data_IF_835355292157
#
_entry.id   IF_835355292157
#
_cell.length_a   1.000
_cell.length_b   1.000
_cell.length_c   1.000
_cell.angle_alpha   90.00
_cell.angle_beta   90.00
_cell.angle_gamma   90.00
#
_symmetry.space_group_name_H-M   'P 1'
#
loop_
_entity.id
_entity.type
_entity.pdbx_description
1 polymer ?
#
# COMPACT_ATOMS: atom_id res chain seq x y z
N UNK A 1 -12.66 -16.29 2.89
CA UNK A 1 -12.53 -17.76 2.34
C UNK A 1 -10.98 -17.94 1.87
N UNK A 2 -10.76 -16.72 1.11
CA UNK A 2 -9.20 -16.97 0.29
C UNK A 2 -8.10 -17.09 1.52
N UNK A 3 -8.30 -16.37 2.63
CA UNK A 3 -7.41 -16.67 3.64
C UNK A 3 -7.68 -17.95 3.66
N UNK A 4 -8.61 -18.77 4.66
CA UNK A 4 -8.32 -20.25 4.51
C UNK A 4 -7.74 -21.38 3.34
N UNK A 5 -8.55 -20.72 2.54
CA UNK A 5 -7.69 -21.74 1.41
C UNK A 5 -6.43 -21.79 1.22
N UNK A 6 -5.51 -20.39 1.10
CA UNK A 6 -4.18 -20.33 1.67
C UNK A 6 -3.51 -21.07 2.63
N UNK A 7 -4.36 -20.56 3.79
CA UNK A 7 -3.88 -21.65 4.97
C UNK A 7 -3.64 -23.19 4.77
N UNK A 8 -4.87 -24.28 3.93
CA UNK A 8 -4.77 -25.25 3.98
C UNK A 8 -3.30 -25.75 3.06
N UNK A 9 -2.85 -24.94 2.32
CA UNK A 9 -1.44 -25.17 1.72
C UNK A 9 -0.37 -25.06 2.98
N UNK A 10 -0.40 -24.61 3.91
CA UNK A 10 1.03 -24.17 4.23
C UNK A 10 0.93 -25.69 5.58
N UNK A 11 2.13 -25.64 5.83
CA UNK A 11 2.76 -26.50 7.07
C UNK A 11 2.02 -26.57 8.25
N UNK A 12 1.90 -27.55 9.17
CA UNK A 12 0.66 -26.92 10.45
C UNK A 12 1.96 -26.30 10.95
N UNK A 13 2.81 -26.42 11.18
CA UNK A 13 3.89 -25.42 12.34
C UNK A 13 4.21 -24.16 11.71
N UNK A 14 3.95 -23.58 10.47
CA UNK A 14 3.83 -22.43 10.26
C UNK A 14 2.55 -22.08 10.22
N UNK A 15 1.41 -22.49 9.87
CA UNK A 15 0.20 -22.86 10.15
C UNK A 15 -0.03 -22.25 11.33
N UNK A 16 0.16 -22.69 12.54
CA UNK A 16 0.33 -22.26 13.89
C UNK A 16 0.83 -21.32 14.40
N UNK A 17 1.85 -20.80 13.76
CA UNK A 17 2.44 -19.22 14.13
C UNK A 17 1.53 -17.92 13.30
N UNK A 18 0.97 -17.98 12.36
CA UNK A 18 0.13 -17.18 11.60
C UNK A 18 -1.45 -17.47 11.74
N UNK A 19 -1.74 -18.09 12.49
CA UNK A 19 -3.40 -18.59 13.58
C UNK A 19 -3.40 -16.87 14.18
N UNK A 20 -4.41 -16.38 13.91
CA UNK A 20 -4.43 -15.44 15.02
C UNK A 20 -6.22 -15.43 15.50
N UNK A 21 -6.14 -15.33 16.72
CA UNK A 21 -7.32 -15.12 17.06
C UNK A 21 -7.93 -13.79 17.59
N UNK A 22 -8.81 -12.99 17.25
CA UNK A 22 -9.46 -12.23 17.37
C UNK A 22 -10.46 -11.87 18.61
N UNK A 23 -9.94 -11.23 19.81
CA UNK A 23 -10.56 -11.30 21.37
C UNK A 23 -10.98 -10.24 21.41
N UNK A 24 -12.37 -9.62 21.22
CA UNK A 24 -13.30 -8.81 21.64
C UNK A 24 -13.06 -8.27 23.21
N UNK A 25 -12.80 -7.35 23.68
CA UNK A 25 -12.06 -6.75 24.63
C UNK A 25 -14.05 -6.04 25.42
N UNK A 26 -14.71 -6.02 24.39
CA UNK A 26 -16.08 -5.10 24.90
C UNK A 26 -16.86 -5.97 25.96
N UNK A 27 -17.41 -6.25 26.81
CA UNK A 27 -17.94 -6.71 27.69
C UNK A 27 -19.19 -6.12 28.84
N UNK A 28 -20.33 -6.41 28.94
CA UNK A 28 -21.33 -5.94 29.33
C UNK A 28 -21.30 -5.52 30.82
N UNK A 29 -20.36 -6.00 31.60
CA UNK A 29 -19.57 -5.49 32.75
C UNK A 29 -18.66 -5.77 33.01
N UNK A 30 -17.84 -4.38 34.41
CA UNK A 30 -16.38 -4.47 34.27
C UNK A 30 -15.47 -5.35 34.61
N UNK A 31 -16.30 -6.92 35.86
CA UNK A 31 -15.81 -7.92 35.95
C UNK A 31 -15.61 -8.90 34.29
N UNK A 32 -16.27 -8.69 33.57
CA UNK A 32 -16.54 -9.79 32.83
C UNK A 32 -15.26 -9.02 31.56
N UNK A 33 -15.24 -7.77 31.19
CA UNK A 33 -14.19 -7.76 30.61
C UNK A 33 -12.17 -7.63 31.94
N UNK A 34 -12.41 -7.54 32.68
CA UNK A 34 -11.39 -8.08 33.53
C UNK A 34 -11.03 -9.29 33.18
N UNK A 35 -12.04 -10.18 33.15
CA UNK A 35 -11.79 -11.57 32.86
C UNK A 35 -10.92 -11.93 31.45
N UNK A 36 -11.79 -11.30 30.74
CA UNK A 36 -11.51 -11.03 29.23
C UNK A 36 -9.64 -10.53 29.14
N UNK A 37 -9.11 -9.84 29.94
CA UNK A 37 -8.06 -9.36 29.66
C UNK A 37 -7.33 -9.77 30.86
N UNK A 38 -7.90 -10.16 31.18
CA UNK A 38 -6.73 -11.72 32.33
C UNK A 38 -6.68 -12.24 31.38
N UNK A 39 -7.45 -13.21 30.88
CA UNK A 39 -7.52 -14.76 29.87
C UNK A 39 -6.09 -14.26 28.47
N UNK A 40 -5.86 -12.80 28.59
CA UNK A 40 -4.95 -12.64 27.94
C UNK A 40 -3.34 -12.55 28.29
N UNK A 41 -2.92 -13.31 29.65
CA UNK A 41 -1.67 -12.95 29.99
C UNK A 41 -1.06 -14.52 29.57
N UNK A 42 0.04 -14.15 28.84
CA UNK A 42 0.91 -15.30 28.30
C UNK A 42 0.70 -15.51 26.87
N UNK A 43 -0.08 -14.65 26.25
CA UNK A 43 -0.35 -14.87 24.87
C UNK A 43 0.49 -13.53 24.08
N UNK A 44 0.81 -13.72 22.99
CA UNK A 44 1.44 -13.08 22.32
C UNK A 44 0.78 -12.31 21.46
N UNK A 45 0.93 -11.01 20.94
CA UNK A 45 -0.20 -10.30 20.04
C UNK A 45 0.59 -10.25 18.79
N UNK A 46 -0.81 -10.70 17.93
CA UNK A 46 -0.40 -10.78 16.29
C UNK A 46 -0.32 -9.04 16.00
N UNK A 47 -1.11 -8.30 16.73
CA UNK A 47 -0.98 -6.88 16.08
C UNK A 47 -0.76 -5.89 17.55
N UNK A 48 -0.40 -4.63 17.38
CA UNK A 48 -0.29 -3.47 18.51
C UNK A 48 -1.81 -3.52 18.94
N UNK A 49 -2.07 -3.94 20.35
CA UNK A 49 -3.43 -3.20 20.55
C UNK A 49 -3.12 -1.54 21.30
N UNK A 50 -4.13 -0.94 20.55
CA UNK A 50 -4.45 0.32 20.42
C UNK A 50 -5.45 0.91 21.71
N UNK A 51 -5.46 1.73 22.29
CA UNK A 51 -6.84 3.26 22.39
C UNK A 51 -7.22 3.67 21.62
N UNK A 52 -8.49 4.00 21.75
CA UNK A 52 -9.33 5.05 21.41
C UNK A 52 -9.00 5.98 20.51
N UNK A 53 -7.97 6.50 20.93
CA UNK A 53 -6.93 7.48 20.60
C UNK A 53 -5.32 7.42 19.41
N UNK A 54 -5.77 6.21 19.36
CA UNK A 54 -4.58 5.32 18.31
C UNK A 54 -3.33 5.34 19.24
N UNK A 55 -3.24 5.31 20.37
CA UNK A 55 -2.22 5.09 21.09
C UNK A 55 -2.10 3.76 21.56
N UNK A 56 -0.68 3.01 21.48
CA UNK A 56 0.15 1.93 21.53
C UNK A 56 0.13 1.41 22.98
N UNK A 57 -0.48 0.47 23.14
CA UNK A 57 -0.44 -0.39 24.72
C UNK A 57 0.13 -1.51 24.72
N UNK A 58 -0.16 -2.06 23.93
CA UNK A 58 0.93 -3.16 23.73
C UNK A 58 1.66 -3.69 22.23
N UNK A 59 2.80 -3.67 22.18
CA UNK A 59 3.35 -4.13 20.89
C UNK A 59 2.85 -5.30 20.34
N UNK A 60 3.16 -5.47 18.71
CA UNK A 60 3.10 -6.68 17.94
C UNK A 60 4.26 -7.82 18.64
N UNK A 61 4.16 -8.65 18.67
CA UNK A 61 4.77 -9.42 18.45
C UNK A 61 5.29 -9.90 19.83
N UNK A 62 4.78 -9.23 21.07
CA UNK A 62 5.11 -9.01 22.61
C UNK A 62 3.88 -10.21 22.99
N UNK A 63 4.78 -10.86 24.34
CA UNK A 63 3.86 -11.84 25.05
C UNK A 63 2.93 -10.68 26.20
N UNK A 64 1.80 -11.18 26.32
CA UNK A 64 1.16 -10.09 27.67
C UNK A 64 1.57 -10.44 29.18
N UNK A 65 1.99 -9.67 29.32
CA UNK A 65 3.13 -9.76 30.78
C UNK A 65 1.72 -9.21 31.90
N UNK A 66 1.98 -9.17 33.37
CA UNK A 66 1.36 -8.45 34.12
C UNK A 66 1.23 -6.94 34.25
N UNK A 67 2.31 -6.35 33.33
CA UNK A 67 2.68 -4.80 33.42
C UNK A 67 1.03 -4.25 32.17
N UNK A 68 1.41 -5.01 31.45
CA UNK A 68 0.30 -4.97 30.21
C UNK A 68 -0.73 -5.63 30.33
N UNK A 69 -1.04 -6.06 31.06
CA UNK A 69 -2.46 -6.56 32.11
C UNK A 69 -3.22 -4.94 32.64
N UNK A 70 -2.44 -4.58 33.33
CA UNK A 70 -2.61 -3.45 34.44
C UNK A 70 -2.64 -2.10 33.09
N UNK A 71 -2.16 -2.16 32.24
CA UNK A 71 -2.46 -0.86 31.12
C UNK A 71 -3.99 -0.84 30.87
N UNK A 72 -3.52 -2.12 30.13
CA UNK A 72 -5.06 -2.73 29.28
C UNK A 72 -6.53 -2.50 30.36
N UNK A 73 -6.32 -2.94 31.40
CA UNK A 73 -7.65 -2.86 32.34
C UNK A 73 -7.92 -0.88 32.73
N UNK A 74 -6.69 -0.34 32.93
CA UNK A 74 -6.71 1.17 32.60
C UNK A 74 -7.20 1.46 31.34
N UNK A 75 -7.00 1.26 30.30
CA UNK A 75 -7.77 1.66 29.08
C UNK A 75 -8.74 1.39 28.41
N UNK A 76 -9.37 2.09 27.25
CA UNK A 76 -10.40 2.09 26.22
C UNK A 76 -10.46 0.68 25.29
N UNK A 77 -9.09 0.27 25.06
CA UNK A 77 -8.74 -1.07 24.15
C UNK A 77 -9.90 -1.58 23.91
N UNK A 78 -10.72 -1.84 22.89
CA UNK A 78 -11.54 -2.81 22.32
C UNK A 78 -11.62 -4.09 21.65
N UNK A 79 -10.67 -4.73 21.39
CA UNK A 79 -9.74 -5.70 20.69
C UNK A 79 -8.83 -5.95 20.68
N UNK A 80 -8.28 -7.05 20.73
CA UNK A 80 -7.32 -7.81 21.03
C UNK A 80 -6.62 -8.77 19.81
N UNK A 81 -5.89 -9.10 19.10
CA UNK A 81 -5.37 -10.19 17.96
C UNK A 81 -4.26 -10.86 18.36
N UNK A 82 -4.54 -12.01 18.70
CA UNK A 82 -3.33 -13.20 19.64
C UNK A 82 -3.19 -13.61 18.69
N UNK A 83 -1.80 -14.12 18.41
CA UNK A 83 -1.35 -15.42 18.06
C UNK A 83 -1.32 -16.80 18.25
N UNK A 84 -2.08 -17.81 17.61
CA UNK A 84 -2.59 -19.13 18.30
C UNK A 84 -4.08 -19.11 18.98
N UNK A 85 -4.93 -20.02 19.09
CA UNK A 85 -5.75 -20.40 19.49
C UNK A 85 -6.65 -21.30 19.33
N UNK A 86 -7.49 -22.11 20.35
CA UNK A 86 -8.65 -23.23 19.49
C UNK A 86 -9.62 -22.48 19.03
N UNK A 87 -9.72 -21.59 18.74
CA UNK A 87 -10.75 -20.77 17.95
C UNK A 87 -11.70 -21.80 16.72
N UNK A 88 -11.15 -22.57 16.62
CA UNK A 88 -11.17 -23.52 15.17
C UNK A 88 -11.28 -22.72 13.80
N UNK A 89 -11.02 -21.00 13.51
CA UNK A 89 -11.09 -20.43 12.97
C UNK A 89 -9.44 -20.13 12.30
N UNK A 90 -9.22 -21.20 11.16
CA UNK A 90 -8.35 -21.58 10.35
C UNK A 90 -8.11 -20.70 9.37
N UNK A 91 -7.07 -19.31 9.60
CA UNK A 91 -6.87 -18.59 8.40
C UNK A 91 -6.45 -17.40 8.91
N UNK A 92 -5.22 -16.67 8.17
CA UNK A 92 -3.96 -15.74 8.25
C UNK A 92 -5.21 -14.71 8.61
N UNK A 93 -4.60 -13.91 10.03
CA UNK A 93 -5.61 -12.76 10.68
C UNK A 93 -5.53 -11.78 9.90
N UNK A 94 -4.19 -11.07 8.67
CA UNK A 94 -4.24 -10.37 8.51
C UNK A 94 -3.93 -9.97 6.86
N UNK A 95 -3.83 -9.38 6.15
CA UNK A 95 -3.71 -9.23 4.23
C UNK A 95 -2.74 -9.26 4.42
N UNK A 96 -2.43 -10.36 3.64
CA UNK A 96 -0.62 -11.07 3.15
C UNK A 96 -0.88 -10.58 1.36
N UNK A 97 0.52 -9.42 1.48
CA UNK A 97 0.89 -8.85 0.65
C UNK A 97 2.40 -9.86 0.18
N UNK A 98 2.88 -9.06 -1.04
CA UNK A 98 4.24 -9.56 -1.43
C UNK A 98 5.15 -9.64 0.02
N UNK A 99 5.49 -8.82 0.56
CA UNK A 99 6.38 -8.50 1.96
C UNK A 99 5.79 -9.10 2.92
N UNK A 100 4.93 -9.67 3.36
CA UNK A 100 4.43 -10.86 4.06
C UNK A 100 4.49 -12.33 3.82
N UNK A 101 4.34 -12.51 2.45
CA UNK A 101 4.74 -13.93 1.52
C UNK A 101 6.25 -14.16 1.68
N UNK A 102 6.92 -13.09 1.86
CA UNK A 102 8.62 -13.21 1.89
C UNK A 102 9.01 -13.51 3.49
N UNK A 103 7.86 -12.91 4.23
CA UNK A 103 8.17 -12.89 5.78
C UNK A 103 8.31 -14.65 5.97
N UNK A 104 7.11 -15.13 5.36
CA UNK A 104 6.37 -16.44 5.53
C UNK A 104 7.64 -17.49 4.72
N UNK A 105 7.89 -16.93 3.31
CA UNK A 105 9.00 -18.33 2.97
C UNK A 105 10.63 -18.14 3.43
N UNK A 106 10.47 -17.16 4.47
CA UNK A 106 12.02 -17.19 5.29
C UNK A 106 12.05 -17.79 6.23
N UNK A 107 10.72 -17.28 7.12
CA UNK A 107 10.46 -18.11 8.13
C UNK A 107 10.06 -20.09 7.54
N UNK A 108 9.26 -20.30 6.53
CA UNK A 108 9.68 -21.57 6.29
C UNK A 108 10.74 -22.44 6.08
N UNK A 109 11.67 -21.58 5.44
CA UNK A 109 13.41 -21.95 5.08
C UNK A 109 14.20 -22.11 6.69
N UNK A 110 13.71 -21.28 7.78
CA UNK A 110 14.39 -21.47 8.71
C UNK A 110 14.35 -22.48 9.42
N UNK A 111 12.61 -22.63 9.61
CA UNK A 111 12.02 -23.95 10.15
C UNK A 111 12.51 -25.11 9.46
N UNK A 112 12.43 -25.66 8.27
CA UNK A 112 12.38 -26.88 7.46
C UNK A 112 13.74 -26.47 6.49
N UNK A 113 14.16 -25.61 6.29
CA UNK A 113 15.51 -25.70 5.22
C UNK A 113 14.72 -25.65 3.41
N UNK A 114 15.61 -25.71 2.78
CA UNK A 114 15.32 -25.70 1.39
C UNK A 114 14.29 -26.22 0.66
N UNK A 115 14.54 -27.82 1.33
CA UNK A 115 13.69 -28.74 0.39
C UNK A 115 11.99 -28.62 0.51
N UNK A 116 11.97 -28.67 1.57
CA UNK A 116 10.55 -28.18 2.26
C UNK A 116 9.88 -27.23 1.77
N UNK A 117 10.80 -25.94 1.96
CA UNK A 117 10.32 -24.46 1.33
C UNK A 117 9.89 -24.62 0.07
N UNK A 118 11.27 -25.11 -0.81
CA UNK A 118 10.59 -25.29 -2.35
C UNK A 118 9.27 -25.84 -2.82
N UNK A 119 8.52 -26.91 -1.84
CA UNK A 119 7.08 -27.72 -1.94
C UNK A 119 5.99 -26.53 -1.25
N UNK A 120 6.21 -25.14 -0.90
CA UNK A 120 5.42 -24.76 -0.04
C UNK A 120 5.48 -23.41 -1.07
N UNK A 121 6.73 -23.57 -1.21
CA UNK A 121 6.70 -22.09 -2.60
C UNK A 121 6.04 -22.80 -3.79
N UNK A 122 5.73 -23.87 -4.12
CA UNK A 122 5.12 -24.56 -5.49
C UNK A 122 3.83 -24.32 -5.00
N UNK A 123 3.36 -24.77 -4.17
CA UNK A 123 2.14 -25.28 -3.61
C UNK A 123 1.13 -23.51 -3.84
N UNK A 124 1.63 -22.69 -2.88
CA UNK A 124 1.62 -21.21 -3.08
C UNK A 124 1.46 -21.13 -4.41
N UNK A 125 2.28 -21.14 -5.46
CA UNK A 125 2.42 -20.81 -7.37
C UNK A 125 1.08 -21.53 -7.09
N UNK A 126 0.84 -23.16 -7.80
CA UNK A 126 0.33 -23.45 -8.03
C UNK A 126 -1.46 -22.80 -8.09
N UNK A 127 -1.54 -22.69 -6.41
CA UNK A 127 -2.99 -21.77 -5.61
C UNK A 127 -3.30 -20.86 -6.44
N UNK A 128 -2.05 -19.98 -6.71
CA UNK A 128 -2.42 -18.48 -7.11
C UNK A 128 -2.68 -18.78 -8.41
N UNK A 129 -2.10 -18.92 -9.38
CA UNK A 129 -2.34 -19.64 -11.13
C UNK A 129 -3.56 -20.22 -11.21
N UNK A 130 -4.19 -21.18 -9.67
CA UNK A 130 -5.65 -21.76 -10.10
C UNK A 130 -6.45 -20.74 -9.90
N UNK A 131 -6.41 -20.11 -9.23
CA UNK A 131 -7.39 -18.71 -8.44
C UNK A 131 -7.03 -17.74 -9.61
N UNK A 132 -6.06 -17.11 -10.08
CA UNK A 132 -6.32 -16.20 -10.94
C UNK A 132 -6.87 -16.56 -12.48
N UNK A 133 -6.49 -17.75 -12.64
CA UNK A 133 -7.47 -18.46 -14.05
C UNK A 133 -8.81 -18.02 -13.44
N UNK A 134 -9.89 -19.13 -12.18
CA UNK A 134 -11.20 -18.87 -11.90
C UNK A 134 -11.71 -17.56 -11.84
N UNK A 135 -10.94 -16.84 -11.42
CA UNK A 135 -10.91 -15.23 -11.25
C UNK A 135 -11.07 -14.30 -12.56
N UNK A 136 -11.04 -14.95 -13.37
CA UNK A 136 -10.53 -14.27 -15.23
C UNK A 136 -9.85 -12.83 -14.67
N UNK A 137 -8.66 -12.34 -14.47
CA UNK A 137 -8.22 -11.49 -14.01
C UNK A 137 -7.83 -10.66 -15.40
N UNK A 138 -7.88 -9.78 -15.75
CA UNK A 138 -7.96 -9.10 -16.83
C UNK A 138 -7.35 -7.55 -16.73
N UNK A 139 -7.01 -6.83 -17.11
CA UNK A 139 -6.95 -5.67 -17.85
C UNK A 139 -7.77 -5.05 -18.58
N UNK A 140 -9.13 -4.16 -18.73
CA UNK A 140 -9.60 -3.49 -19.76
C UNK A 140 -9.47 -2.08 -19.53
N UNK A 141 -9.42 -1.32 -20.56
CA UNK A 141 -9.16 0.15 -20.44
C UNK A 141 -10.40 1.40 -19.58
N UNK A 142 -11.54 0.26 -19.44
CA UNK A 142 -12.71 0.85 -18.72
C UNK A 142 -12.42 0.78 -17.01
N UNK A 143 -11.59 -0.70 -16.59
CA UNK A 143 -10.92 -0.33 -15.43
C UNK A 143 -9.72 0.94 -14.94
N UNK A 144 -9.66 1.88 -15.73
CA UNK A 144 -8.74 2.86 -15.34
C UNK A 144 -9.91 3.97 -15.69
N UNK A 145 -10.03 4.34 -14.31
CA UNK A 145 -10.99 5.42 -13.89
C UNK A 145 -10.21 6.66 -13.16
N UNK A 146 -10.21 7.34 -13.90
CA UNK A 146 -10.02 9.24 -14.04
C UNK A 146 -10.42 9.80 -13.11
N UNK A 147 -10.51 10.25 -11.92
CA UNK A 147 -11.21 10.99 -11.39
C UNK A 147 -11.44 12.02 -11.50
N UNK A 148 -13.13 12.74 -11.20
CA UNK A 148 -13.64 13.74 -11.46
C UNK A 148 -13.13 14.91 -10.84
N UNK A 149 -12.55 15.09 -9.87
CA UNK A 149 -12.10 15.98 -9.00
C UNK A 149 -10.58 16.34 -9.80
N UNK A 150 -10.04 15.80 -10.43
CA UNK A 150 -8.78 16.28 -11.44
C UNK A 150 -8.63 17.88 -12.30
N UNK A 151 -10.01 18.18 -12.80
CA UNK A 151 -9.93 18.78 -13.20
C UNK A 151 -10.01 20.63 -12.49
N UNK A 152 -11.18 20.08 -11.54
CA UNK A 152 -10.87 21.01 -10.54
C UNK A 152 -9.31 21.31 -9.55
N UNK A 153 -8.96 20.25 -9.21
CA UNK A 153 -7.55 20.48 -8.64
C UNK A 153 -6.50 21.12 -9.64
N UNK A 154 -6.48 20.52 -11.19
CA UNK A 154 -5.87 20.99 -12.22
C UNK A 154 -6.09 22.85 -11.91
N UNK A 155 -7.50 23.26 -12.31
CA UNK A 155 -8.08 24.28 -12.38
C UNK A 155 -7.42 25.21 -11.26
N UNK A 156 -7.26 24.88 -9.98
CA UNK A 156 -7.29 25.64 -8.79
C UNK A 156 -5.27 26.01 -8.67
N UNK A 157 -4.94 24.41 -9.07
CA UNK A 157 -3.30 24.98 -9.27
C UNK A 157 -2.52 25.69 -10.22
N UNK A 158 -3.77 26.08 -11.34
CA UNK A 158 -3.04 26.59 -12.58
C UNK A 158 -3.16 28.25 -12.19
N UNK A 159 -4.23 28.79 -11.35
CA UNK A 159 -4.55 30.16 -11.15
C UNK A 159 -3.64 30.30 -9.83
N UNK A 160 -3.30 29.58 -9.11
CA UNK A 160 -1.82 29.63 -8.24
C UNK A 160 -0.61 30.22 -8.85
N UNK A 161 -0.32 29.05 -9.87
CA UNK A 161 1.03 29.06 -10.96
C UNK A 161 0.81 30.24 -11.82
N UNK A 162 -0.17 31.00 -12.24
CA UNK A 162 -0.41 31.91 -13.09
C UNK A 162 -0.49 33.07 -12.22
N UNK A 163 -0.73 33.15 -11.08
CA UNK A 163 -0.08 33.93 -10.11
C UNK A 163 1.18 34.47 -9.91
N UNK A 164 1.59 33.21 -9.52
CA UNK A 164 3.86 33.06 -9.40
C UNK A 164 4.29 33.73 -10.84
N UNK A 165 3.80 33.41 -11.51
CA UNK A 165 4.37 33.95 -13.09
C UNK A 165 3.86 35.53 -13.16
N UNK A 166 2.98 35.87 -12.90
CA UNK A 166 2.61 37.58 -12.63
C UNK A 166 3.46 38.16 -11.34
N UNK A 167 4.24 37.77 -10.41
CA UNK A 167 4.90 38.48 -9.26
C UNK A 167 5.95 37.93 -10.06
N UNK A 168 6.92 37.14 -10.68
CA UNK A 168 8.20 37.17 -11.74
C UNK A 168 7.98 38.12 -12.31
N UNK A 169 7.12 38.18 -13.33
CA UNK A 169 6.80 39.47 -14.47
C UNK A 169 7.18 40.71 -14.09
N UNK A 170 6.89 40.89 -12.72
CA UNK A 170 6.86 42.39 -11.71
C UNK A 170 8.00 42.33 -11.08
N UNK A 171 8.91 41.27 -11.35
CA UNK A 171 10.08 41.46 -10.54
C UNK A 171 10.52 41.37 -9.23
N UNK A 172 9.02 41.15 -8.81
CA UNK A 172 8.56 40.49 -7.34
C UNK A 172 9.81 39.31 -6.70
N UNK A 173 9.35 38.31 -7.63
CA UNK A 173 11.05 37.22 -7.07
C UNK A 173 11.73 36.94 -8.26
N UNK A 174 12.84 35.90 -7.81
CA UNK A 174 13.63 35.63 -8.55
C UNK A 174 13.15 34.21 -9.77
N UNK A 175 14.10 34.14 -10.72
CA UNK A 175 13.68 32.59 -11.46
C UNK A 175 13.72 31.70 -10.73
N UNK A 176 14.82 31.50 -9.93
CA UNK A 176 15.09 30.33 -9.27
C UNK A 176 13.65 30.00 -8.53
N UNK A 177 13.13 31.26 -7.49
CA UNK A 177 12.44 31.20 -6.84
C UNK A 177 11.20 30.95 -7.21
N UNK A 178 10.69 31.63 -8.70
CA UNK A 178 9.57 31.13 -9.71
C UNK A 178 9.91 29.72 -9.64
N UNK A 179 10.97 28.93 -10.23
CA UNK A 179 11.41 27.65 -10.65
C UNK A 179 10.72 26.62 -9.26
N UNK A 180 11.15 27.18 -8.13
CA UNK A 180 10.97 25.77 -7.10
C UNK A 180 9.39 26.27 -6.76
N UNK A 181 9.13 27.28 -6.68
CA UNK A 181 7.80 27.32 -6.45
C UNK A 181 6.98 27.14 -7.53
N UNK A 182 7.06 27.17 -9.04
CA UNK A 182 6.31 26.28 -9.48
C UNK A 182 6.63 24.28 -9.55
N UNK A 183 7.82 24.25 -9.73
CA UNK A 183 7.86 22.94 -9.62
C UNK A 183 7.32 21.73 -7.94
N UNK A 184 7.21 23.01 -7.37
CA UNK A 184 6.32 22.41 -5.72
C UNK A 184 5.09 22.48 -5.77
N UNK A 185 4.43 23.46 -6.50
CA UNK A 185 3.19 23.37 -6.59
C UNK A 185 2.23 22.25 -7.76
N UNK A 186 3.14 21.98 -8.58
CA UNK A 186 3.06 20.75 -9.41
C UNK A 186 2.88 19.60 -8.92
N UNK A 187 3.96 19.31 -8.16
CA UNK A 187 4.47 17.89 -7.31
C UNK A 187 3.01 17.92 -6.29
N UNK A 188 2.96 18.87 -5.68
CA UNK A 188 1.79 19.14 -4.43
C UNK A 188 0.66 18.42 -5.24
N UNK A 189 -0.01 19.38 -6.68
CA UNK A 189 -1.22 18.51 -7.48
C UNK A 189 -0.63 17.73 -8.03
N UNK A 190 0.70 16.77 -8.47
CA UNK A 190 0.32 15.51 -8.65
C UNK A 190 0.30 14.34 -7.53
N UNK A 191 0.26 14.95 -6.50
CA UNK A 191 0.32 13.70 -5.37
C UNK A 191 -1.72 14.35 -4.95
N UNK A 192 -1.88 15.38 -4.86
CA UNK A 192 -3.37 15.05 -4.45
C UNK A 192 -3.99 14.75 -5.84
N UNK A 193 -3.95 15.12 -7.02
CA UNK A 193 -5.04 13.64 -8.34
C UNK A 193 -4.47 12.31 -7.84
N UNK A 194 -3.38 12.09 -7.23
CA UNK A 194 -2.92 10.61 -6.99
C UNK A 194 -3.75 10.23 -5.98
N UNK A 195 -3.84 10.54 -4.71
CA UNK A 195 -5.03 10.63 -4.20
C UNK A 195 -6.60 10.66 -3.83
N UNK A 196 -6.53 11.55 -4.72
CA UNK A 196 -7.85 11.71 -5.19
C UNK A 196 -8.46 10.57 -6.22
N UNK A 197 -7.23 9.90 -6.85
CA UNK A 197 -7.64 7.92 -7.50
C UNK A 197 -7.70 7.23 -7.17
N UNK A 198 -6.75 7.16 -5.92
CA UNK A 198 -7.01 6.13 -4.96
C UNK A 198 -8.17 6.09 -4.20
N UNK A 199 -9.04 7.16 -4.31
CA UNK A 199 -10.27 7.52 -3.29
C UNK A 199 -11.49 6.90 -4.20
N UNK A 200 -11.26 7.32 -5.51
CA UNK A 200 -12.44 6.97 -6.37
C UNK A 200 -12.40 5.63 -6.66
N UNK A 201 -11.33 4.60 -6.58
CA UNK A 201 -11.48 3.31 -7.44
C UNK A 201 -11.77 2.59 -6.38
N UNK A 202 -12.56 1.52 -7.14
CA UNK A 202 -13.39 0.34 -6.13
C UNK A 202 -11.76 -0.67 -6.13
N UNK A 203 -12.47 -0.93 -4.53
CA UNK A 203 -11.72 -2.24 -3.91
C UNK A 203 -11.48 -3.34 -4.93
N UNK A 204 -12.66 -3.77 -5.87
CA UNK A 204 -12.84 -4.91 -6.68
C UNK A 204 -12.38 -4.61 -7.95
N UNK A 205 -11.61 -2.95 -8.18
CA UNK A 205 -11.41 -3.11 -9.52
C UNK A 205 -9.97 -3.99 -9.71
N UNK A 206 -9.45 -4.47 -11.16
CA UNK A 206 -8.54 -5.23 -11.42
C UNK A 206 -7.12 -4.86 -11.14
N UNK A 207 -7.01 -3.57 -11.66
CA UNK A 207 -5.60 -2.77 -11.62
C UNK A 207 -5.53 -2.75 -10.05
N UNK A 208 -6.60 -1.92 -9.56
CA UNK A 208 -6.28 -1.64 -7.57
C UNK A 208 -5.48 -2.80 -7.18
N UNK A 209 -6.41 -4.05 -6.97
CA UNK A 209 -6.43 -5.46 -6.94
C UNK A 209 -4.75 -6.00 -6.80
N UNK A 210 -3.76 -5.77 -8.23
CA UNK A 210 -2.80 -6.36 -8.42
C UNK A 210 -1.61 -5.29 -8.07
N UNK A 211 -2.32 -3.70 -7.79
CA UNK A 211 -1.33 -2.40 -7.20
C UNK A 211 -1.25 -2.74 -5.54
N UNK A 212 -2.21 -3.07 -4.99
CA UNK A 212 -2.54 -3.19 -3.66
C UNK A 212 -1.70 -4.32 -3.40
N UNK A 213 -1.83 -5.69 -3.58
CA UNK A 213 -1.59 -6.65 -3.43
C UNK A 213 0.20 -6.75 -3.45
N UNK A 214 0.44 -5.85 -4.50
CA UNK A 214 2.09 -5.32 -4.36
C UNK A 214 2.62 -6.93 -5.84
N UNK A 215 1.62 -7.26 -6.44
CA UNK A 215 1.76 -8.56 -7.36
C UNK A 215 2.49 -7.61 -8.92
N UNK A 216 1.96 -6.69 -9.11
CA UNK A 216 2.28 -6.02 -9.84
C UNK A 216 2.01 -4.32 -9.90
N UNK A 217 2.37 -3.56 -10.63
CA UNK A 217 2.18 -2.40 -10.26
C UNK A 217 2.43 -1.88 -9.20
N UNK A 218 2.20 -0.07 -8.87
CA UNK A 218 2.63 0.86 -7.90
C UNK A 218 1.62 1.90 -8.15
N UNK A 219 1.60 2.39 -6.96
CA UNK A 219 0.45 3.90 -6.79
C UNK A 219 1.10 4.61 -7.99
N UNK A 220 2.70 5.01 -8.14
CA UNK A 220 3.06 5.65 -9.69
C UNK A 220 2.99 5.59 -10.62
N UNK A 221 2.89 4.03 -10.99
CA UNK A 221 2.61 3.70 -12.18
C UNK A 221 0.85 3.43 -12.98
N UNK A 222 -0.40 3.52 -11.45
CA UNK A 222 -1.32 3.76 -11.44
C UNK A 222 -1.77 4.91 -11.88
N UNK A 223 -1.37 6.08 -11.06
CA UNK A 223 -1.17 7.72 -11.35
C UNK A 223 -1.03 7.93 -12.80
N UNK A 224 0.10 7.55 -13.30
CA UNK A 224 0.11 8.14 -14.82
C UNK A 224 -1.25 7.01 -15.97
N UNK A 225 -1.83 5.83 -15.25
CA UNK A 225 -2.58 5.53 -15.93
C UNK A 225 -3.86 6.51 -15.98
N UNK A 226 -4.48 6.59 -15.03
CA UNK A 226 -5.84 7.18 -14.33
C UNK A 226 -5.58 8.83 -13.97
N UNK A 227 -4.88 8.92 -12.85
CA UNK A 227 -4.26 10.70 -13.14
C UNK A 227 -3.57 11.25 -13.36
N UNK A 228 -2.41 12.07 -13.51
CA UNK A 228 -1.77 12.94 -14.55
C UNK A 228 -0.16 11.99 -14.04
N UNK A 229 0.70 12.17 -15.26
CA UNK A 229 1.94 12.01 -15.85
C UNK A 229 2.82 13.01 -14.72
N UNK A 230 2.12 14.34 -14.53
CA UNK A 230 3.28 15.02 -13.96
C UNK A 230 4.47 15.82 -14.46
N UNK A 231 5.53 16.22 -13.38
CA UNK A 231 6.91 16.64 -13.84
C UNK A 231 7.77 15.39 -14.37
N UNK A 232 8.52 16.20 -15.60
CA UNK A 232 9.38 15.02 -16.30
C UNK A 232 10.86 15.53 -15.96
N UNK A 233 11.80 14.85 -16.09
CA UNK A 233 13.25 15.51 -16.16
C UNK A 233 14.05 15.03 -17.58
N UNK A 234 14.55 16.46 -17.25
CA UNK A 234 15.44 16.62 -18.80
C UNK A 234 16.75 15.51 -18.68
N UNK A 235 17.38 15.23 -19.78
CA UNK A 235 18.78 14.27 -19.91
C UNK A 235 19.97 14.51 -18.58
N UNK A 236 19.80 15.72 -18.36
CA UNK A 236 21.11 15.95 -17.42
C UNK A 236 20.15 16.08 -15.98
N UNK A 237 18.39 15.45 -15.28
CA UNK A 237 18.11 15.44 -14.48
C UNK A 237 17.46 16.63 -13.95
N UNK A 238 17.86 17.66 -14.40
CA UNK A 238 16.91 19.21 -13.76
C UNK A 238 15.62 18.71 -14.44
N UNK A 239 14.28 19.13 -13.59
CA UNK A 239 13.07 19.03 -13.71
C UNK A 239 12.57 19.77 -14.84
N UNK A 240 11.93 20.10 -15.47
CA UNK A 240 10.79 20.38 -16.41
C UNK A 240 9.83 21.09 -15.74
N UNK A 241 9.40 22.67 -15.66
CA UNK A 241 8.78 22.89 -15.11
C UNK A 241 7.34 23.34 -15.63
N UNK A 242 7.55 22.33 -16.93
CA UNK A 242 6.41 22.07 -17.64
C UNK A 242 5.30 20.66 -17.11
N UNK A 243 4.32 20.72 -16.76
CA UNK A 243 3.93 19.37 -16.40
C UNK A 243 2.87 18.69 -17.32
N UNK A 244 3.05 17.42 -17.27
CA UNK A 244 2.03 16.24 -18.44
C UNK A 244 0.97 16.50 -17.48
N UNK A 245 -0.16 17.03 -17.84
CA UNK A 245 -1.73 17.27 -16.37
C UNK A 245 -2.48 15.91 -17.67
N UNK A 246 -1.69 15.24 -18.56
CA UNK A 246 -2.31 14.18 -19.40
C UNK A 246 -2.02 12.86 -18.65
N UNK A 247 -2.90 11.65 -18.79
CA UNK A 247 -2.29 10.59 -18.54
C UNK A 247 -2.81 9.71 -19.59
N UNK A 248 -2.36 8.62 -19.20
CA UNK A 248 -1.98 7.32 -20.95
C UNK A 248 -3.91 6.99 -21.09
N UNK A 249 -4.62 7.23 -20.41
CA UNK A 249 -6.15 6.63 -20.80
C UNK A 249 -6.75 8.29 -21.53
N UNK A 250 -5.85 9.61 -21.52
CA UNK A 250 -6.47 10.56 -22.34
C UNK A 250 -6.08 10.53 -23.44
N UNK A 251 -4.49 10.25 -23.82
CA UNK A 251 -3.67 10.15 -24.47
C UNK A 251 -2.55 11.28 -23.76
N UNK A 252 -2.07 11.76 -24.57
CA UNK A 252 -0.54 12.81 -25.01
C UNK A 252 -0.56 13.38 -26.13
N UNK A 253 -0.68 14.66 -25.73
CA UNK A 253 -0.17 15.29 -26.92
C UNK A 253 0.87 15.14 -27.36
N UNK A 254 1.62 15.56 -28.63
CA UNK A 254 2.77 15.74 -29.43
C UNK A 254 3.99 16.06 -28.31
N UNK A 255 3.80 17.18 -27.78
CA UNK A 255 4.52 17.80 -26.76
C UNK A 255 4.77 17.53 -26.00
N UNK A 256 3.81 16.28 -25.08
CA UNK A 256 3.98 16.24 -23.98
C UNK A 256 4.78 14.63 -23.80
N UNK A 257 4.59 14.12 -25.44
CA UNK A 257 5.56 12.69 -25.75
C UNK A 257 6.97 13.01 -26.07
N UNK A 258 7.11 14.36 -26.81
CA UNK A 258 8.57 14.43 -26.42
C UNK A 258 9.14 14.81 -25.68
N UNK A 259 8.76 15.80 -24.12
CA UNK A 259 9.05 15.89 -22.90
C UNK A 259 8.86 14.56 -22.09
N UNK A 260 8.18 13.65 -22.46
CA UNK A 260 8.69 12.34 -21.64
C UNK A 260 9.54 11.30 -21.86
N UNK A 261 9.74 11.79 -23.59
CA UNK A 261 10.37 10.61 -24.10
C UNK A 261 12.22 10.69 -23.58
N UNK A 262 12.51 11.47 -23.05
CA UNK A 262 14.16 11.58 -22.61
C UNK A 262 14.24 11.02 -21.39
N UNK A 263 13.20 10.63 -20.62
CA UNK A 263 13.38 10.28 -19.19
C UNK A 263 13.15 8.72 -19.47
N UNK A 264 12.52 8.42 -20.52
CA UNK A 264 12.12 6.63 -21.20
C UNK A 264 13.25 6.48 -21.76
N UNK A 265 14.07 7.03 -22.62
CA UNK A 265 15.15 6.78 -23.49
C UNK A 265 16.39 6.46 -22.20
N UNK A 266 16.39 7.54 -20.78
CA UNK A 266 17.45 7.56 -20.75
C UNK A 266 17.11 6.28 -19.70
N UNK A 267 16.52 6.02 -18.89
CA UNK A 267 15.80 4.71 -17.85
C UNK A 267 16.15 3.52 -18.92
N UNK A 268 15.63 3.52 -20.58
CA UNK A 268 16.56 2.56 -20.76
C UNK A 268 17.74 2.01 -21.11
N UNK A 269 18.46 3.28 -21.28
CA UNK A 269 19.72 2.84 -21.42
C UNK A 269 20.37 3.20 -20.53
N UNK A 270 20.23 3.00 -19.18
CA UNK A 270 20.85 3.22 -17.57
C UNK A 270 20.40 1.67 -17.21
N UNK A 271 19.59 1.03 -17.98
CA UNK A 271 18.93 -0.22 -17.59
C UNK A 271 19.89 -1.07 -18.21
N UNK A 272 20.10 -0.83 -19.78
CA UNK A 272 21.12 -1.87 -20.12
C UNK A 272 22.56 -1.81 -19.90
N UNK A 273 23.05 -0.79 -19.47
CA UNK A 273 24.60 0.10 -19.19
C UNK A 273 24.62 -0.54 -17.92
N UNK A 274 23.43 -0.55 -17.08
CA UNK A 274 23.97 -1.24 -15.45
C UNK A 274 23.69 -2.91 -15.44
N UNK A 275 22.92 -3.23 -16.33
CA UNK A 275 22.97 -5.34 -16.38
C UNK A 275 24.15 -5.43 -17.34
N UNK A 276 24.92 -4.95 -18.04
CA UNK A 276 26.21 -4.75 -18.49
C UNK A 276 27.06 -4.92 -17.98
#
# INVERSE_FOLDING_TARGET
>A
LGRMIFNEILPPEIRDFYEVTRVSLEADTPEAREALIKGLKGKKMAEPIVNSEGKEIVPADTAVDAGYIKNLLASDAKEAIVHGGNSGQWYLGYKTGKKELGKLVARCFETFGGSKTAEVIDNVKNLGYHYACLAGMTVAISDIIVPPEKKEILAATEKVVNRVERDYNRGLITEDERYKKVVKLWSDATDDVADAMMANMDTFNNIFMMADSGARGNRQQMRQLAGMRGLMADPSGKIIDLPIKANFREGLTVSDYFISSHGARKGLADTALRTA
#
